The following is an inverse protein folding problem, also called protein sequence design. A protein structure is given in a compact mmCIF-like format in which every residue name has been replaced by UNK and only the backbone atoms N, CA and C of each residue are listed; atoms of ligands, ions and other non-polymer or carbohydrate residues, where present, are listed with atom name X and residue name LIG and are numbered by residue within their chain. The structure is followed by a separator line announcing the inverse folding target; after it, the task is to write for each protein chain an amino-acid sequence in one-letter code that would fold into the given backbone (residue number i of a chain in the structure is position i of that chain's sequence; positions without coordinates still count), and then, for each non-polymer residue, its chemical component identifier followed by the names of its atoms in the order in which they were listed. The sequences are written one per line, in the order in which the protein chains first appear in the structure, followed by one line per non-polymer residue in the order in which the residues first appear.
data_IF_880539834975
#
_entry.id   IF_880539834975
#
_cell.length_a   1.000
_cell.length_b   1.000
_cell.length_c   1.000
_cell.angle_alpha   90.00
_cell.angle_beta   90.00
_cell.angle_gamma   90.00
#
_symmetry.space_group_name_H-M   'P 1'
#
loop_
_entity.id
_entity.type
_entity.pdbx_description
1 polymer ?
#
# COMPACT_ATOMS: atom_id res chain seq x y z
N UNK A 1 -5.28 43.35 9.20
CA UNK A 1 -6.21 42.78 7.94
C UNK A 1 -4.93 42.84 6.96
N UNK A 2 -4.10 42.13 6.06
CA UNK A 2 -4.69 40.84 5.99
C UNK A 2 -3.65 40.24 5.35
N UNK A 3 -4.43 38.78 5.18
CA UNK A 3 -3.29 37.37 5.06
C UNK A 3 -3.09 37.85 3.48
N UNK A 4 -1.34 37.01 3.07
CA UNK A 4 -1.42 36.67 1.61
C UNK A 4 -0.05 35.68 2.06
N UNK A 5 -0.25 34.87 2.68
CA UNK A 5 -0.25 33.17 2.87
C UNK A 5 0.06 33.07 1.39
N UNK A 6 1.63 33.14 0.85
CA UNK A 6 2.35 32.76 -0.65
C UNK A 6 1.54 31.08 -0.72
N UNK A 7 0.27 30.39 -0.56
CA UNK A 7 -0.09 28.99 -1.10
C UNK A 7 1.29 28.59 -2.12
N UNK A 8 2.08 27.83 -1.66
CA UNK A 8 2.86 27.30 -2.77
C UNK A 8 1.81 26.08 -3.52
N UNK A 9 1.48 26.72 -4.90
CA UNK A 9 1.05 25.59 -5.47
C UNK A 9 1.30 24.38 -5.28
N UNK A 10 1.17 23.71 -4.23
CA UNK A 10 1.29 21.73 -4.59
C UNK A 10 0.19 21.59 -5.10
N UNK A 11 0.41 21.44 -6.94
CA UNK A 11 -0.14 20.77 -7.71
C UNK A 11 0.21 19.31 -7.49
N UNK A 12 -0.52 18.39 -7.93
CA UNK A 12 -0.21 17.23 -7.84
C UNK A 12 0.92 16.39 -8.57
N UNK A 13 1.26 17.51 -9.56
CA UNK A 13 2.38 17.30 -10.87
C UNK A 13 3.80 17.91 -10.51
N UNK A 14 3.87 18.34 -9.52
CA UNK A 14 5.43 19.01 -9.29
C UNK A 14 6.41 17.67 -9.29
N UNK A 15 7.58 17.54 -10.45
CA UNK A 15 8.39 17.24 -10.28
C UNK A 15 9.42 17.66 -9.56
N UNK A 16 9.88 17.13 -8.62
CA UNK A 16 10.81 16.85 -7.26
C UNK A 16 12.07 16.62 -8.06
N UNK A 17 13.12 16.76 -7.95
CA UNK A 17 15.14 16.39 -8.23
C UNK A 17 14.61 15.23 -7.90
N UNK A 18 15.33 14.65 -8.94
CA UNK A 18 15.84 13.30 -8.48
C UNK A 18 16.04 12.74 -6.94
N UNK A 19 16.95 13.60 -6.81
CA UNK A 19 17.86 13.62 -5.36
C UNK A 19 16.87 13.35 -4.07
N UNK A 20 15.96 14.36 -3.99
CA UNK A 20 14.58 13.82 -3.33
C UNK A 20 13.64 13.34 -3.62
N UNK A 21 12.97 12.82 -4.81
CA UNK A 21 11.93 12.27 -5.23
C UNK A 21 12.17 10.61 -4.89
N UNK A 22 13.56 10.02 -4.93
CA UNK A 22 14.17 8.83 -4.44
C UNK A 22 13.86 8.31 -2.88
N UNK A 23 14.77 8.79 -2.26
CA UNK A 23 14.82 8.83 -0.95
C UNK A 23 13.07 8.92 -0.69
N UNK A 24 12.44 9.71 -0.90
CA UNK A 24 11.40 9.53 -0.50
C UNK A 24 9.86 8.50 -0.69
N UNK A 25 10.30 8.41 -2.10
CA UNK A 25 9.78 6.76 -2.38
C UNK A 25 10.09 5.78 -1.73
N UNK A 26 11.33 5.83 -1.48
CA UNK A 26 11.94 4.54 -0.94
C UNK A 26 11.52 4.63 0.65
N UNK A 27 11.54 5.80 1.44
CA UNK A 27 10.53 5.80 2.73
C UNK A 27 8.90 5.88 2.61
N UNK A 28 8.48 5.92 1.70
CA UNK A 28 6.72 5.63 1.84
C UNK A 28 6.76 4.16 1.18
N UNK A 29 7.78 3.68 0.64
CA UNK A 29 7.51 2.19 0.28
C UNK A 29 7.34 1.23 1.66
N UNK A 30 8.84 1.38 2.36
CA UNK A 30 9.13 0.87 3.88
C UNK A 30 8.09 1.31 4.99
N UNK A 31 7.58 2.43 4.75
CA UNK A 31 6.14 2.76 5.82
C UNK A 31 4.94 2.00 5.68
N UNK A 32 4.80 1.32 4.15
CA UNK A 32 3.79 0.51 3.58
C UNK A 32 3.91 -0.74 4.34
N UNK A 33 5.45 -1.32 4.03
CA UNK A 33 5.75 -2.65 3.77
C UNK A 33 5.50 -3.30 4.98
N UNK A 34 5.06 -2.57 6.38
CA UNK A 34 4.74 -3.35 7.86
C UNK A 34 3.30 -3.88 7.80
N UNK A 35 2.54 -2.64 7.00
CA UNK A 35 1.33 -2.85 7.05
C UNK A 35 1.02 -4.18 6.40
N UNK A 36 1.16 -4.56 4.99
CA UNK A 36 1.28 -5.28 3.92
C UNK A 36 1.58 -6.56 4.21
N UNK A 37 2.56 -6.76 5.84
CA UNK A 37 2.83 -7.99 5.80
C UNK A 37 1.76 -8.62 6.97
N UNK A 38 1.66 -7.22 8.12
CA UNK A 38 1.36 -7.80 9.63
C UNK A 38 0.06 -8.83 8.87
N UNK A 39 -1.14 -8.12 8.10
CA UNK A 39 -2.36 -8.57 7.68
C UNK A 39 -2.26 -10.34 7.27
N UNK A 40 -1.33 -10.51 5.90
CA UNK A 40 -1.30 -11.95 5.51
C UNK A 40 -0.67 -12.91 7.30
N UNK A 41 0.33 -12.47 8.00
CA UNK A 41 1.13 -13.29 9.00
C UNK A 41 -0.16 -13.32 9.98
N UNK A 42 -1.06 -12.52 10.38
CA UNK A 42 -1.70 -12.53 11.46
C UNK A 42 -3.10 -13.80 10.77
N UNK A 43 -3.42 -13.36 9.69
CA UNK A 43 -4.57 -14.40 8.46
C UNK A 43 -4.10 -15.43 8.89
N UNK A 44 -2.91 -15.88 8.35
CA UNK A 44 -2.46 -17.61 8.10
C UNK A 44 -1.79 -18.03 9.70
N UNK A 45 -1.53 -16.93 10.88
CA UNK A 45 -1.58 -17.01 11.89
C UNK A 45 -3.09 -17.84 12.45
N UNK A 46 -3.77 -17.44 12.65
CA UNK A 46 -5.71 -17.90 12.79
C UNK A 46 -5.73 -19.23 12.25
N UNK A 47 -5.55 -19.51 10.80
CA UNK A 47 -6.10 -20.51 9.73
C UNK A 47 -4.49 -21.72 10.29
N UNK A 48 -3.69 -21.23 11.27
CA UNK A 48 -2.80 -22.72 11.74
C UNK A 48 -2.11 -23.33 10.81
N UNK A 49 -1.80 -21.77 9.91
CA UNK A 49 -0.54 -22.41 8.30
C UNK A 49 1.04 -22.94 8.74
N UNK A 50 1.28 -23.47 7.97
CA UNK A 50 2.88 -23.99 7.81
C UNK A 50 3.77 -22.35 7.47
N UNK A 51 4.87 -22.58 8.09
CA UNK A 51 5.62 -21.14 7.55
C UNK A 51 6.12 -21.00 6.50
N UNK A 52 6.70 -22.01 5.60
CA UNK A 52 6.22 -22.09 4.04
C UNK A 52 5.29 -21.25 3.31
N UNK A 53 3.70 -21.47 3.75
CA UNK A 53 2.39 -20.98 3.20
C UNK A 53 2.45 -19.46 3.71
N UNK A 54 2.51 -19.16 5.28
CA UNK A 54 2.87 -18.05 5.28
C UNK A 54 3.61 -17.23 4.71
N UNK A 55 4.93 -17.66 4.61
CA UNK A 55 6.00 -16.49 3.39
C UNK A 55 5.34 -16.69 2.07
N UNK A 56 4.77 -17.67 1.49
CA UNK A 56 4.25 -17.54 -0.17
C UNK A 56 2.61 -16.42 0.21
N UNK A 57 2.01 -16.43 1.37
CA UNK A 57 1.04 -15.77 1.41
C UNK A 57 1.48 -14.12 1.27
N UNK A 58 2.62 -14.12 2.35
CA UNK A 58 3.15 -12.46 2.20
C UNK A 58 4.19 -12.26 1.05
N UNK A 59 4.72 -12.74 0.80
CA UNK A 59 4.83 -12.65 -1.17
C UNK A 59 3.91 -12.41 -1.99
N UNK A 60 2.74 -13.23 -2.22
CA UNK A 60 1.81 -12.77 -2.68
C UNK A 60 0.96 -11.20 -2.75
N UNK A 61 1.09 -11.24 -1.58
CA UNK A 61 0.36 -10.11 -0.80
C UNK A 61 0.66 -8.51 -1.25
N UNK A 62 2.71 -9.03 -1.10
CA UNK A 62 3.39 -7.95 -1.47
C UNK A 62 3.07 -7.67 -3.00
N UNK A 63 3.45 -8.73 -4.08
CA UNK A 63 3.67 -8.44 -5.65
C UNK A 63 2.26 -8.33 -5.80
N UNK A 64 0.94 -8.39 -5.53
CA UNK A 64 -0.45 -7.79 -5.51
C UNK A 64 -0.58 -6.43 -5.26
N UNK A 65 0.00 -5.99 -4.11
CA UNK A 65 -0.15 -4.75 -3.60
C UNK A 65 0.93 -3.80 -4.47
N UNK A 66 2.31 -4.01 -5.24
CA UNK A 66 2.78 -3.69 -6.18
C UNK A 66 2.27 -3.32 -7.58
N UNK A 67 1.33 -4.69 -7.93
CA UNK A 67 0.54 -4.13 -9.05
C UNK A 67 -0.16 -3.23 -8.82
N UNK A 68 -1.52 -3.92 -7.91
CA UNK A 68 -2.41 -2.86 -7.99
C UNK A 68 -1.98 -1.24 -7.38
N UNK A 69 -1.21 -0.87 -7.13
CA UNK A 69 0.14 0.43 -6.74
C UNK A 69 -0.15 0.81 -8.12
N UNK A 70 0.80 0.05 -9.20
CA UNK A 70 1.34 0.33 -10.29
C UNK A 70 0.04 0.94 -11.17
N UNK A 71 -1.35 -0.17 -11.64
CA UNK A 71 -2.52 0.02 -12.02
C UNK A 71 -3.02 1.48 -11.19
N UNK A 72 -3.16 2.02 -10.01
CA UNK A 72 -3.69 2.72 -9.42
C UNK A 72 -3.03 4.51 -9.97
N UNK A 73 -1.77 4.40 -9.91
CA UNK A 73 -0.55 5.48 -10.35
C UNK A 73 -0.36 5.53 -12.00
N UNK A 74 -0.04 4.90 -12.22
CA UNK A 74 -0.23 4.99 -13.94
C UNK A 74 -1.08 4.99 -14.57
N UNK A 75 -2.43 4.23 -14.25
CA UNK A 75 -3.89 4.14 -14.60
C UNK A 75 -3.81 3.52 -16.15
N UNK A 76 -4.70 3.42 -16.86
CA UNK A 76 -5.21 2.69 -18.28
C UNK A 76 -6.38 3.17 -18.54
N UNK A 77 -6.81 4.19 -19.62
CA UNK A 77 -7.93 5.07 -19.40
C UNK A 77 -8.55 5.40 -18.77
N UNK A 78 -9.51 4.47 -18.22
CA UNK A 78 -10.54 4.76 -17.14
C UNK A 78 -10.44 4.39 -15.59
N UNK A 79 -9.27 3.43 -15.89
CA UNK A 79 -9.06 2.24 -14.62
C UNK A 79 -7.86 2.83 -13.84
N UNK A 80 -7.51 3.21 -13.02
CA UNK A 80 -7.18 4.11 -11.88
C UNK A 80 -6.69 5.38 -11.74
N UNK A 81 -7.06 6.05 -10.33
CA UNK A 81 -7.39 7.24 -10.14
C UNK A 81 -6.25 8.32 -11.11
N UNK A 82 -4.31 7.40 -11.24
CA UNK A 82 -3.87 8.50 -11.47
C UNK A 82 -3.07 9.14 -10.67
N UNK A 83 -3.40 9.69 -9.46
CA UNK A 83 -2.96 9.92 -7.91
C UNK A 83 -1.79 8.89 -7.33
N UNK A 84 -0.77 10.07 -6.56
CA UNK A 84 0.31 8.81 -6.43
C UNK A 84 -0.99 8.03 -4.89
N UNK A 85 -1.17 7.05 -5.18
CA UNK A 85 -2.09 5.76 -3.89
C UNK A 85 -1.00 4.83 -4.14
N UNK A 86 -0.15 4.57 -2.94
CA UNK A 86 -0.28 2.89 -2.61
C UNK A 86 -1.46 2.35 -2.65
N UNK A 87 -1.55 1.07 -2.86
CA UNK A 87 -2.31 0.21 -2.31
C UNK A 87 -1.74 -0.83 -1.60
N UNK A 88 -2.62 -1.49 -0.49
CA UNK A 88 -2.23 -2.31 0.71
C UNK A 88 -3.20 -3.17 0.96
N UNK A 89 -2.69 -4.05 1.73
CA UNK A 89 -3.62 -5.31 2.66
C UNK A 89 -4.60 -4.45 3.95
N UNK A 90 -6.04 -4.22 3.53
CA UNK A 90 -6.69 -4.19 4.60
C UNK A 90 -7.11 -4.55 5.69
N UNK A 91 -6.91 -4.22 6.95
CA UNK A 91 -7.01 -4.92 8.47
C UNK A 91 -8.82 -5.17 8.43
N UNK A 92 -9.58 -4.70 8.00
CA UNK A 92 -10.65 -4.97 7.65
C UNK A 92 -10.81 -6.66 7.59
N UNK A 93 -10.09 -6.93 6.94
CA UNK A 93 -10.21 -8.42 6.30
C UNK A 93 -9.97 -9.09 7.56
N UNK A 94 -9.27 -9.00 8.41
CA UNK A 94 -8.80 -10.14 9.55
C UNK A 94 -9.92 -10.43 10.19
N UNK A 95 -11.10 -9.70 10.87
CA UNK A 95 -11.93 -9.54 11.47
C UNK A 95 -13.40 -10.47 11.08
N UNK A 96 -13.39 -10.24 9.35
CA UNK A 96 -14.05 -11.12 8.76
C UNK A 96 -13.81 -12.78 8.09
N UNK A 97 -12.58 -12.65 8.28
CA UNK A 97 -11.97 -13.78 7.82
C UNK A 97 -11.66 -14.90 9.16
N UNK A 98 -11.78 -14.10 10.18
CA UNK A 98 -11.18 -14.50 12.01
C UNK A 98 -12.42 -15.93 12.34
N UNK A 99 -13.67 -15.54 11.65
CA UNK A 99 -14.58 -16.88 12.09
C UNK A 99 -15.12 -17.87 11.27
N UNK A 100 -13.98 -17.99 9.97
CA UNK A 100 -14.29 -18.93 9.15
C UNK A 100 -13.33 -19.99 9.59
N UNK A 101 -11.52 -19.52 10.18
CA UNK A 101 -10.40 -20.64 10.47
C UNK A 101 -11.15 -22.12 11.79
N UNK A 102 -12.68 -21.87 12.12
CA UNK A 102 -12.84 -22.63 13.10
C UNK A 102 -14.86 -23.67 12.87
N UNK A 103 -14.17 -23.18 11.35
CA UNK A 103 -15.24 -23.99 10.29
C UNK A 103 -14.69 -25.54 10.09
#
# INVERSE_FOLDING_TARGET
MARKKLRGSSGSNKKLPLNKSIPLGIQHVLAMFAGNITVPIIIAGIFGQTTDEKIFLIQMALFVAGVATIIQTVGYKNIGSRLPIIQGTSFAFIPVMAPFAKV
#
